data_IF_280826438216
#
_entry.id   IF_280826438216
#
_cell.length_a   1.000
_cell.length_b   1.000
_cell.length_c   1.000
_cell.angle_alpha   90.00
_cell.angle_beta   90.00
_cell.angle_gamma   90.00
#
_symmetry.space_group_name_H-M   'P 1'
#
loop_
_entity.id
_entity.type
_entity.pdbx_description
1 polymer ?
#
# COMPACT_ATOMS: atom_id res chain seq x y z
N UNK A 1 -19.80 -23.44 58.53
CA UNK A 1 -18.88 -24.69 58.52
C UNK A 1 -19.28 -25.86 58.34
N UNK A 2 -20.28 -26.55 59.32
CA UNK A 2 -20.62 -27.98 59.09
C UNK A 2 -21.40 -27.80 58.01
N UNK A 3 -22.53 -26.69 57.78
CA UNK A 3 -22.97 -26.61 56.21
C UNK A 3 -22.09 -26.96 54.98
N UNK A 4 -21.03 -26.16 54.61
CA UNK A 4 -20.55 -25.65 54.32
C UNK A 4 -19.27 -27.12 53.43
N UNK A 5 -18.64 -27.59 54.98
CA UNK A 5 -18.37 -29.45 54.91
C UNK A 5 -19.18 -30.14 53.88
N UNK A 6 -20.51 -29.98 54.80
CA UNK A 6 -21.49 -31.14 53.92
C UNK A 6 -21.49 -30.90 52.21
N UNK A 7 -21.37 -29.56 52.36
CA UNK A 7 -21.79 -29.15 50.77
C UNK A 7 -20.61 -29.75 49.87
N UNK A 8 -19.60 -29.50 50.61
CA UNK A 8 -17.83 -30.21 49.69
C UNK A 8 -17.95 -31.63 49.34
N UNK A 9 -18.53 -31.96 50.66
CA UNK A 9 -18.65 -33.85 50.61
C UNK A 9 -19.38 -34.13 49.44
N UNK A 10 -20.36 -33.37 49.88
CA UNK A 10 -21.90 -33.68 47.85
C UNK A 10 -21.16 -33.26 47.02
N UNK A 11 -20.65 -32.27 46.40
CA UNK A 11 -19.93 -32.08 45.24
C UNK A 11 -18.71 -32.58 44.68
N UNK A 12 -17.89 -33.28 46.00
CA UNK A 12 -17.01 -34.15 45.31
C UNK A 12 -17.19 -35.74 45.67
N UNK A 13 -17.88 -36.17 46.10
CA UNK A 13 -18.41 -37.57 46.44
C UNK A 13 -19.22 -38.38 45.20
N UNK A 14 -18.17 -39.38 44.48
CA UNK A 14 -18.54 -39.95 43.53
C UNK A 14 -19.96 -41.16 43.52
N UNK A 15 -19.93 -41.51 44.99
CA UNK A 15 -21.46 -41.94 45.14
C UNK A 15 -22.48 -41.19 45.17
N UNK A 16 -22.88 -40.28 44.64
CA UNK A 16 -23.50 -39.04 44.76
C UNK A 16 -24.28 -38.70 43.21
N UNK A 17 -25.37 -38.76 42.43
CA UNK A 17 -25.82 -38.63 41.96
C UNK A 17 -24.96 -37.42 40.77
N UNK A 18 -25.04 -37.38 39.64
CA UNK A 18 -24.07 -36.58 39.26
C UNK A 18 -24.79 -35.29 38.84
N UNK A 19 -26.02 -34.82 38.03
CA UNK A 19 -26.72 -33.99 38.48
C UNK A 19 -26.93 -33.43 40.11
N UNK A 20 -26.67 -33.93 40.91
CA UNK A 20 -26.85 -33.58 42.43
C UNK A 20 -25.48 -32.88 43.08
N UNK A 21 -24.09 -33.74 42.19
CA UNK A 21 -23.19 -33.22 42.43
C UNK A 21 -23.02 -31.90 41.77
N UNK A 22 -23.14 -31.92 40.69
CA UNK A 22 -23.02 -30.40 40.17
C UNK A 22 -23.70 -29.14 40.18
N UNK A 23 -25.01 -29.91 40.88
CA UNK A 23 -25.59 -28.25 41.64
C UNK A 23 -24.85 -28.57 42.65
N UNK A 24 -24.67 -29.40 43.60
CA UNK A 24 -23.66 -28.80 44.95
C UNK A 24 -22.36 -28.44 44.28
N UNK A 25 -22.10 -28.43 43.39
CA UNK A 25 -20.32 -27.97 43.46
C UNK A 25 -21.06 -25.93 42.95
N UNK A 26 -22.17 -25.89 42.20
CA UNK A 26 -22.02 -24.82 41.63
C UNK A 26 -22.67 -24.05 43.41
N UNK A 27 -23.39 -24.45 43.91
CA UNK A 27 -24.16 -23.93 45.70
C UNK A 27 -22.77 -23.75 46.34
N UNK A 28 -21.73 -24.53 46.10
CA UNK A 28 -20.63 -24.39 46.91
C UNK A 28 -19.63 -23.61 46.46
N UNK A 29 -19.34 -22.84 45.46
CA UNK A 29 -18.74 -21.70 44.72
C UNK A 29 -19.65 -20.28 45.52
N UNK A 30 -21.04 -20.64 45.37
CA UNK A 30 -21.59 -19.37 45.50
C UNK A 30 -21.69 -19.21 47.29
N UNK A 31 -21.62 -19.97 47.74
CA UNK A 31 -21.34 -20.52 49.62
C UNK A 31 -20.15 -19.77 50.12
N UNK A 32 -19.00 -20.15 49.50
CA UNK A 32 -17.44 -19.55 49.76
C UNK A 32 -17.44 -18.16 49.42
N UNK A 33 -17.96 -17.77 48.31
CA UNK A 33 -17.75 -16.48 47.89
C UNK A 33 -19.02 -15.83 48.48
N UNK A 34 -20.25 -15.94 49.52
CA UNK A 34 -20.97 -15.29 50.01
C UNK A 34 -20.64 -15.27 51.78
N UNK A 35 -19.78 -16.51 52.17
CA UNK A 35 -18.93 -16.42 53.33
C UNK A 35 -17.21 -15.88 53.46
N UNK A 36 -17.11 -14.75 52.07
CA UNK A 36 -15.76 -14.12 52.29
C UNK A 36 -14.69 -15.04 52.73
N UNK A 37 -14.64 -16.59 51.93
CA UNK A 37 -13.83 -17.59 52.15
C UNK A 37 -13.12 -17.29 50.63
N UNK A 38 -12.36 -16.19 50.33
CA UNK A 38 -12.07 -16.28 48.86
C UNK A 38 -10.98 -16.96 48.52
N UNK A 39 -9.88 -17.89 49.72
CA UNK A 39 -8.65 -18.79 49.27
C UNK A 39 -9.79 -20.32 48.91
N UNK A 40 -10.48 -20.57 49.39
CA UNK A 40 -10.97 -21.76 49.24
C UNK A 40 -11.70 -21.68 47.86
N UNK A 41 -12.70 -20.59 47.73
CA UNK A 41 -13.06 -20.27 46.45
C UNK A 41 -12.20 -20.12 45.09
N UNK A 42 -10.72 -19.79 45.24
CA UNK A 42 -10.07 -19.59 44.10
C UNK A 42 -9.70 -20.95 44.33
N UNK A 43 -9.65 -21.44 44.76
CA UNK A 43 -8.35 -23.25 45.24
C UNK A 43 -9.70 -24.15 44.38
N UNK A 44 -10.80 -23.82 44.38
CA UNK A 44 -12.24 -24.93 44.45
C UNK A 44 -12.17 -24.44 42.64
N UNK A 45 -12.51 -23.10 42.14
CA UNK A 45 -12.63 -22.89 41.07
C UNK A 45 -11.54 -23.43 40.37
N UNK A 46 -9.87 -23.46 40.63
CA UNK A 46 -8.83 -24.44 39.69
C UNK A 46 -9.70 -26.11 39.82
N UNK A 47 -9.70 -26.43 40.28
CA UNK A 47 -10.05 -27.85 40.27
C UNK A 47 -11.28 -28.40 39.28
N UNK A 48 -12.47 -27.50 39.10
CA UNK A 48 -13.34 -27.39 37.94
C UNK A 48 -12.99 -27.61 36.79
N UNK A 49 -13.47 -29.20 36.15
CA UNK A 49 -13.73 -29.07 34.59
C UNK A 49 -15.24 -28.58 34.13
N UNK A 50 -14.86 -27.69 33.24
CA UNK A 50 -15.90 -27.09 32.50
C UNK A 50 -17.02 -28.22 32.02
N UNK A 51 -16.31 -29.34 31.44
CA UNK A 51 -17.11 -30.04 30.72
C UNK A 51 -18.01 -31.06 31.31
N UNK A 52 -17.65 -31.12 32.89
CA UNK A 52 -19.67 -31.60 33.55
C UNK A 52 -20.07 -31.13 34.04
N UNK A 53 -19.95 -30.03 33.35
CA UNK A 53 -21.36 -28.81 34.03
C UNK A 53 -22.42 -28.59 32.95
N UNK A 54 -23.27 -28.39 32.90
CA UNK A 54 -24.54 -27.77 32.18
C UNK A 54 -23.91 -26.50 31.46
N UNK A 55 -24.64 -26.16 30.36
CA UNK A 55 -24.79 -25.05 29.82
C UNK A 55 -24.91 -23.77 30.68
N UNK A 56 -25.88 -23.79 31.83
CA UNK A 56 -26.10 -23.02 32.61
C UNK A 56 -25.12 -22.80 33.79
N UNK A 57 -24.70 -23.93 34.07
CA UNK A 57 -23.86 -23.84 35.51
C UNK A 57 -22.66 -23.66 35.11
N UNK A 58 -22.30 -23.58 33.70
CA UNK A 58 -20.62 -23.09 33.38
C UNK A 58 -21.17 -21.53 33.24
N UNK A 59 -22.12 -21.11 33.01
CA UNK A 59 -22.28 -19.32 32.94
C UNK A 59 -21.94 -18.90 34.15
N UNK A 60 -22.82 -19.64 35.02
CA UNK A 60 -22.27 -19.13 36.47
C UNK A 60 -21.29 -19.46 37.17
N UNK A 61 -20.65 -20.75 36.77
CA UNK A 61 -19.05 -20.76 37.66
C UNK A 61 -17.88 -20.08 36.52
N UNK A 62 -18.24 -19.85 35.49
CA UNK A 62 -17.38 -18.39 34.22
C UNK A 62 -17.42 -16.89 35.22
N UNK A 63 -18.81 -16.84 35.75
CA UNK A 63 -18.91 -15.65 35.96
C UNK A 63 -17.79 -15.20 37.22
N UNK A 64 -18.03 -16.53 38.03
CA UNK A 64 -17.10 -16.35 39.43
C UNK A 64 -15.26 -16.02 39.01
N UNK A 65 -14.84 -17.30 38.14
CA UNK A 65 -13.49 -17.16 37.19
C UNK A 65 -13.42 -15.74 36.81
N UNK A 66 -14.07 -14.82 36.39
CA UNK A 66 -13.72 -13.47 36.25
C UNK A 66 -14.18 -12.44 37.09
N UNK A 67 -15.03 -13.11 38.18
CA UNK A 67 -14.86 -11.99 39.48
C UNK A 67 -13.70 -12.41 40.02
N UNK A 68 -12.96 -13.39 39.72
CA UNK A 68 -11.77 -13.71 41.10
C UNK A 68 -10.39 -13.67 40.16
N UNK A 69 -10.83 -12.77 38.58
CA UNK A 69 -9.38 -12.95 38.55
C UNK A 69 -8.54 -13.70 37.27
N UNK A 70 -9.64 -15.27 37.33
CA UNK A 70 -8.56 -16.32 36.92
C UNK A 70 -9.53 -16.03 35.17
N UNK A 71 -8.19 -15.39 34.70
CA UNK A 71 -8.84 -14.64 33.02
C UNK A 71 -8.17 -16.03 32.53
N UNK A 72 -7.19 -16.70 32.70
CA UNK A 72 -6.98 -17.80 31.70
C UNK A 72 -7.87 -19.52 31.96
N UNK A 73 -8.31 -19.39 33.04
CA UNK A 73 -9.26 -20.52 33.04
C UNK A 73 -10.44 -20.26 32.36
N UNK A 74 -11.04 -19.08 32.51
CA UNK A 74 -12.24 -18.40 32.17
C UNK A 74 -11.90 -18.22 30.60
N UNK A 75 -11.13 -17.81 29.76
CA UNK A 75 -10.59 -17.80 28.59
C UNK A 75 -10.49 -19.03 27.64
N UNK A 76 -10.06 -20.37 28.49
CA UNK A 76 -10.10 -21.58 28.01
C UNK A 76 -11.66 -22.30 27.86
N UNK A 77 -12.36 -21.79 29.24
CA UNK A 77 -14.10 -22.35 29.38
C UNK A 77 -14.50 -21.52 28.19
N UNK A 78 -14.22 -20.58 27.89
CA UNK A 78 -15.09 -19.93 27.01
C UNK A 78 -14.88 -20.52 25.11
N UNK A 79 -13.40 -20.59 25.02
CA UNK A 79 -12.76 -21.58 23.72
C UNK A 79 -13.94 -22.63 23.43
N UNK A 80 -13.29 -23.49 24.77
CA UNK A 80 -13.90 -24.93 24.85
C UNK A 80 -15.16 -25.11 24.25
N UNK A 81 -16.24 -24.49 25.52
CA UNK A 81 -17.18 -24.24 25.65
C UNK A 81 -17.91 -23.27 24.94
N UNK A 82 -17.97 -22.56 23.79
CA UNK A 82 -18.91 -21.64 23.46
C UNK A 82 -20.02 -22.38 22.66
N UNK A 83 -19.64 -23.52 21.85
CA UNK A 83 -20.93 -23.85 21.62
C UNK A 83 -21.86 -24.63 22.25
N UNK A 84 -21.94 -24.62 23.61
CA UNK A 84 -22.77 -25.40 24.44
C UNK A 84 -23.03 -24.42 25.51
N UNK A 85 -22.92 -22.77 25.45
CA UNK A 85 -23.54 -22.09 25.87
C UNK A 85 -25.10 -21.91 25.23
N UNK A 86 -25.76 -21.44 26.64
CA UNK A 86 -27.52 -21.54 26.55
C UNK A 86 -27.56 -20.25 25.30
N UNK A 87 -27.05 -19.07 25.88
CA UNK A 87 -27.59 -17.99 25.64
C UNK A 87 -25.99 -17.45 24.90
N UNK A 88 -25.63 -16.79 23.57
CA UNK A 88 -25.03 -16.27 22.70
C UNK A 88 -24.54 -14.91 22.96
N UNK A 89 -25.74 -13.94 23.76
CA UNK A 89 -25.29 -12.80 24.93
C UNK A 89 -24.08 -13.01 26.11
N UNK A 90 -23.88 -14.39 26.20
CA UNK A 90 -23.04 -14.97 27.79
C UNK A 90 -21.89 -14.12 27.29
N UNK A 91 -21.47 -14.51 25.89
CA UNK A 91 -20.16 -14.84 25.64
C UNK A 91 -19.58 -12.95 25.35
N UNK A 92 -20.54 -12.24 24.92
CA UNK A 92 -20.26 -10.65 24.95
C UNK A 92 -20.51 -10.02 26.78
N UNK A 93 -20.82 -10.32 27.22
CA UNK A 93 -21.55 -10.20 28.47
C UNK A 93 -20.07 -10.26 29.37
N UNK A 94 -19.54 -11.82 28.99
CA UNK A 94 -18.44 -12.12 29.79
C UNK A 94 -17.21 -11.60 29.31
N UNK A 95 -16.89 -11.04 28.24
CA UNK A 95 -16.15 -10.56 27.69
C UNK A 95 -15.82 -9.25 28.08
N UNK A 96 -16.96 -8.36 28.21
CA UNK A 96 -17.47 -6.99 28.67
C UNK A 96 -16.60 -7.00 30.01
N UNK A 97 -16.71 -7.86 30.99
CA UNK A 97 -16.94 -8.03 32.05
C UNK A 97 -15.49 -8.22 32.21
N UNK A 98 -14.77 -8.93 31.51
CA UNK A 98 -13.38 -9.06 31.67
C UNK A 98 -12.27 -8.22 31.29
N UNK A 99 -12.59 -7.36 30.00
CA UNK A 99 -11.75 -6.30 29.95
C UNK A 99 -12.47 -4.89 30.79
N UNK A 100 -13.63 -4.58 31.08
CA UNK A 100 -13.83 -3.50 32.43
C UNK A 100 -12.69 -3.86 33.77
N UNK A 101 -12.77 -4.93 33.93
CA UNK A 101 -11.51 -5.77 35.91
C UNK A 101 -10.22 -5.60 35.12
N UNK A 102 -9.71 -5.97 34.09
CA UNK A 102 -8.44 -5.71 33.37
C UNK A 102 -8.31 -4.92 32.23
N UNK A 103 -8.71 -3.81 32.15
CA UNK A 103 -8.50 -2.81 30.76
C UNK A 103 -7.12 -2.55 30.76
N UNK A 104 -6.32 -1.99 31.76
CA UNK A 104 -5.17 -1.83 31.73
C UNK A 104 -3.64 -2.52 31.60
N UNK A 105 -3.87 -4.28 31.31
CA UNK A 105 -3.45 -5.33 31.14
C UNK A 105 -3.50 -5.43 29.78
N UNK A 106 -2.34 -6.01 29.27
CA UNK A 106 -2.03 -6.23 27.61
C UNK A 106 -1.83 -8.09 28.18
N UNK A 107 -2.73 -8.64 28.91
CA UNK A 107 -2.61 -9.90 29.01
C UNK A 107 -2.67 -11.02 28.17
N UNK A 108 -1.73 -11.86 27.01
CA UNK A 108 -2.26 -12.42 25.82
C UNK A 108 -3.69 -13.23 26.39
N UNK A 109 -4.55 -13.87 27.29
CA UNK A 109 -5.17 -14.79 27.67
C UNK A 109 -6.25 -13.35 27.21
N UNK A 110 -6.43 -12.34 28.19
CA UNK A 110 -7.63 -11.84 27.52
C UNK A 110 -7.59 -10.99 26.61
N UNK A 111 -6.60 -10.84 25.99
CA UNK A 111 -6.51 -10.53 24.22
C UNK A 111 -6.99 -11.76 23.49
N UNK A 112 -6.91 -12.59 23.73
CA UNK A 112 -7.25 -14.12 23.34
C UNK A 112 -8.70 -14.20 23.20
N UNK A 113 -9.10 -13.26 24.53
CA UNK A 113 -10.71 -14.31 24.78
C UNK A 113 -11.43 -13.08 24.05
N UNK A 114 -11.28 -11.53 24.09
CA UNK A 114 -11.13 -10.31 23.39
C UNK A 114 -11.61 -10.94 21.78
N UNK A 115 -10.90 -11.19 21.23
CA UNK A 115 -10.37 -11.84 19.71
C UNK A 115 -11.31 -12.83 19.13
N UNK A 116 -11.49 -13.62 20.00
CA UNK A 116 -12.52 -15.11 20.06
C UNK A 116 -13.73 -14.40 19.92
N UNK A 117 -14.38 -13.49 20.51
CA UNK A 117 -15.36 -13.08 21.43
C UNK A 117 -16.18 -12.10 19.47
N UNK A 118 -14.81 -11.58 19.19
CA UNK A 118 -14.77 -10.96 18.57
C UNK A 118 -14.90 -11.49 16.50
N UNK A 119 -14.15 -12.49 16.10
CA UNK A 119 -14.83 -13.07 15.63
C UNK A 119 -15.66 -13.97 15.37
N UNK A 120 -16.20 -14.04 16.75
CA UNK A 120 -17.57 -14.69 16.41
C UNK A 120 -19.22 -13.53 16.59
N UNK A 121 -18.57 -12.49 15.99
CA UNK A 121 -19.61 -11.35 16.32
C UNK A 121 -20.10 -10.68 17.61
N UNK A 122 -19.55 -11.39 18.43
CA UNK A 122 -19.97 -10.91 19.81
C UNK A 122 -18.86 -9.67 20.79
N UNK A 123 -19.02 -9.12 20.22
CA UNK A 123 -18.71 -7.48 20.96
C UNK A 123 -19.62 -6.37 20.62
N UNK A 124 -18.87 -5.70 21.33
CA UNK A 124 -19.37 -3.92 21.99
C UNK A 124 -18.16 -2.97 21.92
N UNK A 125 -18.60 -1.68 21.83
CA UNK A 125 -17.40 -0.59 21.84
C UNK A 125 -16.11 -0.56 22.67
N UNK A 126 -15.97 -1.28 23.76
CA UNK A 126 -15.44 -1.29 24.66
C UNK A 126 -14.45 -2.52 24.61
N UNK A 127 -14.85 -3.55 24.16
CA UNK A 127 -14.24 -4.95 23.74
C UNK A 127 -13.59 -4.39 22.50
N UNK A 128 -14.16 -3.71 21.22
CA UNK A 128 -13.41 -2.84 20.14
C UNK A 128 -12.20 -1.98 20.78
N UNK A 129 -12.70 -1.25 21.53
CA UNK A 129 -11.60 0.03 22.26
C UNK A 129 -10.06 -1.09 22.47
N UNK A 130 -10.82 -1.84 23.41
CA UNK A 130 -9.51 -3.01 23.70
C UNK A 130 -9.03 -3.62 22.31
N UNK A 131 -9.31 -3.71 22.02
CA UNK A 131 -8.88 -4.90 21.01
C UNK A 131 -8.07 -3.67 19.89
N UNK A 132 -8.43 -2.63 19.70
CA UNK A 132 -7.42 -1.64 19.15
C UNK A 132 -6.68 -1.03 19.81
N UNK A 133 -6.25 -1.05 21.47
CA UNK A 133 -5.02 -0.59 22.14
C UNK A 133 -4.06 -1.76 22.06
N UNK A 134 -4.47 -3.12 22.26
CA UNK A 134 -3.49 -3.85 22.24
C UNK A 134 -3.29 -4.85 20.86
N UNK A 135 -4.07 -4.31 20.11
CA UNK A 135 -3.71 -5.10 18.44
C UNK A 135 -2.75 -5.82 18.24
N UNK A 136 -2.96 -6.95 17.93
CA UNK A 136 -1.69 -7.68 17.36
C UNK A 136 -2.25 -9.12 16.43
N UNK A 137 -1.21 -9.08 15.03
CA UNK A 137 -1.87 -10.10 13.96
C UNK A 137 -1.60 -9.58 13.08
N UNK A 138 -2.08 -10.12 11.97
CA UNK A 138 -2.55 -10.27 10.53
C UNK A 138 -2.59 -8.80 9.96
N UNK A 139 -2.05 -8.31 8.84
CA UNK A 139 -2.94 -7.43 8.39
C UNK A 139 -4.49 -7.29 7.88
N UNK A 140 -4.64 -8.67 8.10
CA UNK A 140 -6.46 -9.02 7.55
C UNK A 140 -6.92 -9.10 8.88
N UNK A 141 -6.54 -9.37 9.57
CA UNK A 141 -6.97 -9.38 11.37
C UNK A 141 -7.37 -7.74 11.67
N UNK A 142 -6.25 -6.83 11.69
CA UNK A 142 -6.16 -5.53 12.44
C UNK A 142 -7.01 -4.86 11.62
N UNK A 143 -7.39 -4.82 10.17
CA UNK A 143 -8.04 -4.10 9.66
C UNK A 143 -9.62 -4.22 9.43
N UNK A 144 -10.13 -5.70 9.70
CA UNK A 144 -11.30 -5.88 10.30
C UNK A 144 -11.45 -5.41 11.50
N UNK A 145 -10.67 -5.13 12.40
CA UNK A 145 -11.05 -4.96 13.82
C UNK A 145 -11.06 -3.18 13.71
N UNK A 146 -10.44 -2.70 12.54
CA UNK A 146 -10.46 -0.98 12.86
C UNK A 146 -11.86 -1.13 12.02
N UNK A 147 -12.24 -1.76 11.00
CA UNK A 147 -13.50 -1.86 9.95
C UNK A 147 -14.60 -1.66 11.08
N UNK A 148 -14.31 -2.64 12.10
CA UNK A 148 -15.46 -2.65 12.88
C UNK A 148 -15.37 -1.60 14.06
N UNK A 149 -14.56 -0.89 14.34
CA UNK A 149 -14.24 -0.46 15.60
C UNK A 149 -14.82 1.36 14.94
N UNK A 150 -14.35 1.21 13.77
CA UNK A 150 -14.62 2.69 13.01
C UNK A 150 -16.43 2.77 12.85
N UNK A 151 -17.25 1.73 12.69
CA UNK A 151 -18.74 1.77 13.10
C UNK A 151 -18.95 1.94 14.29
N UNK A 152 -18.04 1.94 15.37
CA UNK A 152 -18.57 2.37 17.11
C UNK A 152 -18.11 3.69 17.57
N UNK A 153 -17.60 4.09 16.18
CA UNK A 153 -16.73 5.37 16.61
C UNK A 153 -15.69 5.56 17.81
N UNK A 154 -14.97 4.28 17.59
CA UNK A 154 -14.04 3.92 18.67
C UNK A 154 -12.60 4.85 17.68
N UNK A 155 -11.51 5.21 18.61
CA UNK A 155 -10.39 5.98 18.28
C UNK A 155 -9.23 5.12 17.36
N UNK A 156 -9.08 4.93 15.94
CA UNK A 156 -8.18 3.94 15.51
C UNK A 156 -6.91 4.43 14.95
N UNK A 157 -6.48 6.13 15.36
CA UNK A 157 -5.29 6.24 15.63
C UNK A 157 -4.53 5.68 15.23
N UNK A 158 -3.51 5.13 16.32
CA UNK A 158 -2.25 4.69 16.55
C UNK A 158 -2.55 3.28 15.65
N UNK A 159 -4.03 2.15 15.45
CA UNK A 159 -4.17 1.29 15.21
C UNK A 159 -3.68 1.42 13.54
N UNK A 160 -4.60 2.47 13.32
CA UNK A 160 -4.03 2.92 11.73
C UNK A 160 -2.68 3.08 11.41
N UNK A 161 -1.75 3.56 12.29
CA UNK A 161 -0.48 3.89 11.68
C UNK A 161 0.31 2.48 11.80
N UNK A 162 -0.46 1.14 12.96
CA UNK A 162 0.48 0.13 12.99
C UNK A 162 0.10 -0.69 11.28
N UNK A 163 -1.40 -0.04 11.17
CA UNK A 163 -1.51 -1.27 9.95
C UNK A 163 -0.55 -0.40 8.54
N UNK A 164 -0.78 0.80 8.43
CA UNK A 164 0.14 1.00 7.28
C UNK A 164 1.68 0.91 7.15
N UNK A 165 2.49 1.30 8.55
CA UNK A 165 3.62 0.43 8.75
C UNK A 165 3.30 -0.98 8.19
N UNK A 166 2.85 -1.99 9.09
CA UNK A 166 2.76 -3.33 8.66
C UNK A 166 3.31 -3.21 6.73
N UNK A 167 2.03 -3.09 6.58
CA UNK A 167 1.59 -2.33 4.64
C UNK A 167 2.82 -2.02 4.27
N UNK A 168 3.34 -1.09 4.32
CA UNK A 168 4.64 -0.68 3.59
C UNK A 168 5.87 -1.87 3.77
N UNK A 169 6.21 -2.67 5.00
CA UNK A 169 7.05 -3.78 5.23
C UNK A 169 6.36 -4.65 4.45
N UNK A 170 4.99 -4.95 3.60
CA UNK A 170 4.68 -5.51 2.93
C UNK A 170 4.58 -5.66 1.82
N UNK A 171 5.16 -4.45 1.31
CA UNK A 171 4.76 -4.30 -0.11
C UNK A 171 3.81 -4.40 -0.82
N UNK A 172 2.52 -4.57 0.06
CA UNK A 172 0.74 -4.90 -0.45
C UNK A 172 0.47 -3.76 -0.32
N UNK A 173 0.65 -2.40 -0.79
CA UNK A 173 -0.03 -1.58 -0.49
C UNK A 173 -1.08 -1.10 -1.74
N UNK A 174 -2.14 -1.90 -2.12
CA UNK A 174 -3.29 -0.97 -3.14
C UNK A 174 -4.65 -1.49 -2.76
N UNK A 175 -5.14 -0.42 -3.05
CA UNK A 175 -6.82 -0.17 -2.98
C UNK A 175 -7.25 -0.43 -2.02
N UNK A 176 -7.29 -1.13 -1.26
CA UNK A 176 -8.32 -1.71 -0.14
C UNK A 176 -7.87 -0.92 1.40
N UNK A 177 -7.19 0.31 0.97
CA UNK A 177 -6.48 0.62 2.26
C UNK A 177 -6.19 2.15 2.45
N UNK A 178 -7.09 2.99 1.09
CA UNK A 178 -7.54 3.95 1.06
C UNK A 178 -8.14 5.02 2.18
N UNK A 179 -9.36 4.13 2.95
CA UNK A 179 -9.46 4.39 3.83
C UNK A 179 -9.23 4.45 5.24
N UNK A 180 -8.04 3.72 5.87
CA UNK A 180 -7.40 3.92 6.43
C UNK A 180 -6.60 5.24 6.78
N UNK A 181 -5.96 5.30 5.66
CA UNK A 181 -4.84 6.35 5.08
C UNK A 181 -5.89 7.13 5.15
N UNK A 182 -7.05 7.80 4.62
CA UNK A 182 -7.86 8.92 4.57
C UNK A 182 -8.34 9.18 5.81
N UNK A 183 -8.59 8.48 6.61
CA UNK A 183 -8.75 8.06 7.97
C UNK A 183 -7.44 9.21 9.00
N UNK A 184 -6.32 7.95 9.12
CA UNK A 184 -4.85 8.76 9.30
C UNK A 184 -4.39 10.23 8.91
N UNK A 185 -4.55 10.74 7.57
CA UNK A 185 -4.41 12.16 7.44
C UNK A 185 -5.24 13.03 7.88
N UNK A 186 -6.93 12.33 8.35
CA UNK A 186 -7.60 13.16 9.06
C UNK A 186 -7.44 13.58 10.37
N UNK A 187 -7.01 12.68 10.78
CA UNK A 187 -6.71 13.22 12.37
C UNK A 187 -5.37 13.51 12.68
N UNK A 188 -4.51 14.20 11.65
CA UNK A 188 -3.38 14.72 12.15
C UNK A 188 -1.88 13.89 11.64
N UNK A 189 -1.85 12.86 10.56
CA UNK A 189 -0.42 11.84 10.21
C UNK A 189 0.73 12.57 10.14
N UNK A 190 1.77 11.79 11.37
CA UNK A 190 2.98 11.78 11.17
C UNK A 190 3.50 11.94 9.57
N UNK A 191 4.43 12.89 9.95
CA UNK A 191 4.85 13.28 8.37
C UNK A 191 5.56 12.04 7.43
N UNK A 192 6.19 10.98 8.69
CA UNK A 192 6.81 10.25 7.86
C UNK A 192 6.30 9.28 7.36
N UNK A 193 5.23 8.85 7.66
CA UNK A 193 4.49 8.02 7.44
C UNK A 193 3.40 8.15 6.26
N UNK A 194 3.02 9.41 6.01
CA UNK A 194 2.04 9.85 5.09
C UNK A 194 3.37 9.94 3.68
N UNK A 195 4.35 10.34 4.11
CA UNK A 195 5.27 10.66 2.93
C UNK A 195 6.05 9.67 2.34
N UNK A 196 6.03 8.22 3.00
CA UNK A 196 6.22 7.01 3.10
C UNK A 196 5.14 5.93 2.27
N UNK A 197 4.02 6.73 2.51
CA UNK A 197 2.59 5.85 2.07
C UNK A 197 2.49 6.60 0.34
N UNK A 198 2.81 7.95 0.38
CA UNK A 198 2.54 8.66 -0.68
C UNK A 198 3.35 8.27 -1.89
N UNK A 199 4.97 8.00 -1.21
CA UNK A 199 5.95 7.07 -2.16
C UNK A 199 5.52 5.86 -2.72
N UNK A 200 4.86 5.08 -1.77
CA UNK A 200 5.24 3.98 -1.74
C UNK A 200 3.89 3.89 -3.05
N UNK A 201 3.18 4.44 -2.66
CA UNK A 201 1.75 4.73 -3.72
C UNK A 201 1.58 4.99 -4.94
N UNK A 202 3.26 5.94 -5.21
CA UNK A 202 3.15 7.12 -6.17
C UNK A 202 4.12 5.75 -7.07
N UNK A 203 4.88 4.94 -6.57
CA UNK A 203 6.12 3.27 -6.94
C UNK A 203 5.19 3.20 -7.97
N UNK A 204 4.15 1.98 -6.91
CA UNK A 204 3.19 1.27 -7.34
C UNK A 204 2.40 2.07 -8.99
N UNK A 205 1.88 2.49 -8.89
CA UNK A 205 1.27 3.78 -9.51
C UNK A 205 2.49 4.04 -11.26
N UNK A 206 3.62 4.77 -10.90
CA UNK A 206 4.55 4.83 -11.85
C UNK A 206 5.39 3.24 -12.48
N UNK A 207 5.80 2.88 -11.40
CA UNK A 207 6.80 2.03 -12.09
C UNK A 207 6.26 0.49 -12.70
N UNK A 208 4.98 0.49 -11.41
CA UNK A 208 4.18 -1.28 -11.49
C UNK A 208 2.94 -1.18 -12.21
N UNK A 209 2.66 -0.09 -12.98
CA UNK A 209 1.41 0.13 -13.53
C UNK A 209 -0.10 -0.15 -12.60
N UNK A 210 0.38 -0.40 -11.50
CA UNK A 210 -0.92 -0.75 -10.40
C UNK A 210 -1.71 0.41 -10.08
N UNK A 211 -2.90 0.19 -10.10
CA UNK A 211 -4.06 1.11 -10.40
C UNK A 211 -4.11 2.21 -8.69
N UNK A 212 -4.19 2.94 -8.43
CA UNK A 212 -4.31 3.56 -7.36
C UNK A 212 -5.37 5.11 -7.16
N UNK A 213 -5.96 5.06 -6.00
CA UNK A 213 -6.76 6.45 -6.42
C UNK A 213 -6.25 7.50 -6.47
N UNK A 214 -7.59 8.37 -7.14
CA UNK A 214 -7.27 9.49 -7.69
C UNK A 214 -6.89 10.80 -5.58
N UNK A 215 -7.30 10.16 -4.72
CA UNK A 215 -6.87 10.79 -3.24
C UNK A 215 -5.28 10.86 -3.20
N UNK A 216 -4.76 9.88 -3.84
CA UNK A 216 -3.02 10.15 -3.50
C UNK A 216 -2.61 11.22 -4.26
N UNK A 217 -3.17 11.87 -5.72
CA UNK A 217 -2.42 12.91 -6.11
C UNK A 217 -3.01 14.15 -5.39
N UNK A 218 -4.24 13.81 -4.69
CA UNK A 218 -4.93 15.24 -4.05
C UNK A 218 -3.75 15.72 -2.83
N UNK A 219 -3.50 14.09 -2.49
CA UNK A 219 -2.54 14.50 -1.32
C UNK A 219 -0.95 14.35 -1.29
N UNK A 220 -0.35 14.35 -2.36
CA UNK A 220 0.72 14.60 -3.00
C UNK A 220 0.58 16.40 -3.49
N UNK A 221 -0.57 17.20 -4.08
CA UNK A 221 -1.10 18.42 -3.96
C UNK A 221 -0.47 18.72 -3.01
N UNK A 222 -1.55 19.08 -1.70
CA UNK A 222 -1.97 18.91 -0.33
C UNK A 222 -0.44 19.09 0.17
N UNK A 223 0.59 18.60 0.32
CA UNK A 223 1.70 18.56 0.61
C UNK A 223 2.32 19.11 -0.05
N UNK A 224 2.60 19.83 -0.78
CA UNK A 224 3.14 20.51 -2.08
C UNK A 224 2.55 22.15 -1.24
N UNK A 225 1.31 22.14 -1.62
CA UNK A 225 1.29 23.38 -1.00
C UNK A 225 1.60 24.24 0.58
N UNK A 226 1.65 22.58 1.67
CA UNK A 226 1.79 22.88 2.57
C UNK A 226 3.46 23.41 2.84
N UNK A 227 3.97 23.59 1.45
CA UNK A 227 5.60 23.81 1.76
C UNK A 227 6.59 23.04 2.28
N UNK A 228 6.03 21.48 2.39
CA UNK A 228 6.46 19.86 3.07
C UNK A 228 7.47 19.49 1.40
N UNK A 229 8.73 18.77 1.56
CA UNK A 229 9.34 18.40 0.98
C UNK A 229 8.10 17.14 -0.02
N UNK A 230 8.20 17.62 -1.18
CA UNK A 230 7.86 16.32 -2.06
C UNK A 230 8.74 15.52 -3.05
N UNK A 231 8.64 14.16 -2.55
CA UNK A 231 9.48 13.03 -3.24
C UNK A 231 9.23 13.19 -5.05
N UNK A 232 10.48 12.63 -5.67
CA UNK A 232 10.94 12.75 -7.34
C UNK A 232 9.37 12.15 -7.41
N UNK A 233 9.53 10.94 -6.81
CA UNK A 233 8.76 9.80 -7.61
C UNK A 233 7.21 10.21 -7.55
N UNK A 234 6.56 10.71 -6.53
CA UNK A 234 5.41 11.57 -6.21
C UNK A 234 5.23 12.20 -7.37
N UNK A 235 6.65 13.59 -7.76
CA UNK A 235 6.23 14.10 -8.93
C UNK A 235 5.78 14.13 -9.94
N UNK A 236 6.26 12.80 -10.17
CA UNK A 236 6.41 11.98 -11.46
C UNK A 236 5.04 11.15 -11.64
N UNK A 237 4.83 10.28 -10.32
CA UNK A 237 3.41 9.65 -10.52
C UNK A 237 2.49 10.51 -10.92
N UNK A 238 2.46 11.85 -9.93
CA UNK A 238 1.08 13.08 -10.26
C UNK A 238 1.48 13.31 -11.43
N UNK A 239 2.68 13.82 -12.51
CA UNK A 239 2.73 14.13 -13.85
C UNK A 239 1.86 13.09 -14.86
N UNK A 240 2.64 11.84 -14.32
CA UNK A 240 1.83 10.66 -15.13
C UNK A 240 0.17 10.90 -15.46
N UNK A 241 -0.72 10.81 -14.06
CA UNK A 241 -2.20 10.52 -13.66
C UNK A 241 -2.42 11.43 -14.54
N UNK A 242 -1.80 13.13 -14.34
CA UNK A 242 -2.33 13.91 -14.66
C UNK A 242 -2.82 14.21 -17.01
N UNK A 243 -1.27 13.61 -17.12
CA UNK A 243 -1.05 13.02 -18.69
C UNK A 243 -1.84 12.41 -18.84
N UNK A 244 -2.62 11.00 -18.19
CA UNK A 244 -3.93 10.54 -18.44
C UNK A 244 -4.96 11.07 -18.79
N UNK A 245 -5.18 11.83 -17.59
CA UNK A 245 -6.20 12.17 -17.14
C UNK A 245 -6.70 14.31 -17.05
N UNK A 246 -5.99 14.33 -18.16
CA UNK A 246 -6.43 15.98 -18.63
C UNK A 246 -7.71 16.60 -18.28
N UNK A 247 -8.58 15.99 -18.52
CA UNK A 247 -10.24 16.23 -18.34
C UNK A 247 -10.18 16.24 -16.47
N UNK A 248 -9.38 15.85 -15.51
CA UNK A 248 -9.87 16.19 -14.42
C UNK A 248 -8.60 17.23 -13.69
N UNK A 249 -7.71 18.20 -14.91
CA UNK A 249 -7.02 18.99 -14.21
C UNK A 249 -7.87 20.39 -14.06
N UNK A 250 -7.54 20.49 -12.60
CA UNK A 250 -8.10 21.70 -11.78
C UNK A 250 -7.09 22.69 -11.96
N UNK A 251 -7.10 24.07 -11.88
CA UNK A 251 -6.36 25.29 -11.78
C UNK A 251 -5.13 25.71 -10.89
N UNK A 252 -5.44 24.65 -9.32
CA UNK A 252 -4.06 24.40 -8.50
C UNK A 252 -3.48 23.36 -9.20
N UNK A 253 -3.68 22.27 -9.77
CA UNK A 253 -3.07 21.42 -11.05
C UNK A 253 -1.97 22.33 -11.83
N UNK A 254 -2.51 23.10 -12.71
CA UNK A 254 -1.95 23.59 -13.86
C UNK A 254 -0.59 23.79 -13.50
N UNK A 255 -0.36 24.74 -11.57
CA UNK A 255 0.36 25.77 -11.40
C UNK A 255 1.28 24.17 -11.00
N UNK A 256 1.15 22.91 -10.26
CA UNK A 256 1.91 21.67 -10.07
C UNK A 256 2.43 21.51 -11.26
N UNK A 257 1.39 21.31 -11.95
CA UNK A 257 2.71 20.48 -13.22
C UNK A 257 3.22 21.34 -13.89
N UNK A 258 3.65 22.43 -13.81
CA UNK A 258 4.45 23.70 -14.45
C UNK A 258 5.62 23.50 -13.46
N UNK A 259 5.47 23.44 -12.23
CA UNK A 259 6.31 23.72 -11.96
C UNK A 259 6.86 22.18 -11.30
N UNK A 260 6.47 21.29 -11.26
CA UNK A 260 6.98 19.70 -11.43
C UNK A 260 7.89 19.44 -12.74
N UNK A 261 7.16 19.65 -13.96
CA UNK A 261 8.00 19.77 -15.41
C UNK A 261 9.36 20.38 -15.15
N UNK A 262 9.32 22.18 -14.76
CA UNK A 262 10.38 23.10 -14.68
C UNK A 262 11.47 22.05 -13.63
N UNK A 263 11.03 21.56 -12.66
CA UNK A 263 11.78 20.81 -11.83
C UNK A 263 12.94 19.51 -12.61
N UNK A 264 11.73 18.71 -13.42
CA UNK A 264 12.21 17.47 -13.91
C UNK A 264 13.41 17.94 -14.71
N UNK A 265 12.59 18.99 -16.15
CA UNK A 265 13.09 19.44 -17.41
C UNK A 265 15.14 19.82 -16.36
N UNK A 266 14.63 20.24 -15.50
CA UNK A 266 15.83 21.02 -14.82
C UNK A 266 16.84 19.84 -14.50
N UNK A 267 16.72 18.80 -14.10
CA UNK A 267 17.03 17.80 -13.36
C UNK A 267 17.88 16.82 -14.86
N UNK A 268 17.49 17.51 -16.12
CA UNK A 268 17.21 16.58 -17.49
C UNK A 268 16.50 15.31 -17.60
N UNK A 269 15.70 15.74 -16.63
CA UNK A 269 14.68 14.14 -17.25
C UNK A 269 13.74 14.12 -18.05
N UNK A 270 13.86 13.34 -19.03
CA UNK A 270 13.47 13.28 -20.62
C UNK A 270 11.91 12.21 -20.53
N UNK A 271 11.34 11.93 -19.95
CA UNK A 271 10.09 11.20 -19.66
C UNK A 271 9.08 11.60 -21.03
N UNK A 272 8.38 9.91 -21.38
CA UNK A 272 7.62 10.09 -22.53
C UNK A 272 6.18 11.13 -21.84
N UNK A 273 5.68 10.87 -20.52
CA UNK A 273 4.52 11.75 -20.53
C UNK A 273 5.01 13.16 -20.38
N UNK A 274 6.18 13.50 -21.00
CA UNK A 274 6.23 15.17 -21.01
C UNK A 274 6.00 15.54 -22.09
N UNK A 275 5.35 15.08 -23.53
CA UNK A 275 5.28 15.17 -24.56
C UNK A 275 3.42 15.33 -24.43
N UNK A 276 3.05 14.99 -23.65
CA UNK A 276 1.51 14.99 -23.28
C UNK A 276 0.70 16.54 -22.61
N UNK A 277 2.13 17.27 -22.49
CA UNK A 277 2.19 18.38 -21.32
C UNK A 277 2.91 19.56 -22.06
N UNK A 278 3.44 19.13 -23.17
CA UNK A 278 4.15 20.08 -24.13
C UNK A 278 3.17 21.95 -24.70
N UNK A 279 2.12 21.83 -23.87
CA UNK A 279 1.30 23.17 -24.21
C UNK A 279 1.70 23.94 -22.96
N UNK A 280 1.92 23.21 -21.87
CA UNK A 280 2.10 24.00 -20.65
C UNK A 280 3.07 24.37 -20.48
N UNK A 281 4.24 23.90 -21.07
CA UNK A 281 6.07 24.82 -21.31
C UNK A 281 6.41 24.65 -22.78
N UNK A 282 6.56 26.00 -22.86
CA UNK A 282 7.28 25.85 -24.23
C UNK A 282 8.58 25.25 -24.80
N UNK A 283 9.47 24.93 -23.35
CA UNK A 283 10.88 24.24 -23.70
C UNK A 283 10.27 22.90 -24.08
N UNK A 284 9.24 22.27 -23.96
CA UNK A 284 8.49 20.81 -23.99
C UNK A 284 8.57 20.48 -25.76
N UNK A 285 8.61 21.46 -26.56
CA UNK A 285 8.80 21.12 -27.93
C UNK A 285 10.32 20.85 -28.49
N UNK A 286 11.21 20.49 -27.62
CA UNK A 286 12.47 20.38 -28.06
C UNK A 286 12.48 18.43 -27.59
N UNK A 287 11.56 17.85 -26.40
CA UNK A 287 11.44 16.77 -26.13
C UNK A 287 10.45 15.86 -27.35
N UNK A 288 9.66 16.61 -28.35
CA UNK A 288 9.04 15.94 -29.34
C UNK A 288 9.83 15.05 -29.82
N UNK A 289 11.16 15.85 -30.47
CA UNK A 289 11.86 15.44 -31.81
C UNK A 289 12.84 14.09 -31.33
N UNK A 290 12.48 13.37 -29.94
CA UNK A 290 13.51 12.60 -29.36
C UNK A 290 12.63 11.29 -28.88
N UNK A 291 12.85 10.20 -29.11
CA UNK A 291 12.19 8.89 -28.50
C UNK A 291 12.73 8.35 -27.89
N UNK A 292 11.83 7.95 -27.07
CA UNK A 292 12.73 7.73 -25.07
C UNK A 292 12.21 6.26 -25.18
N UNK A 293 13.16 5.43 -24.59
CA UNK A 293 12.60 4.21 -24.45
C UNK A 293 12.71 4.34 -22.58
N UNK A 294 11.68 4.17 -21.95
CA UNK A 294 11.65 3.62 -20.07
C UNK A 294 11.83 2.10 -19.89
N UNK A 295 12.10 1.95 -18.85
CA UNK A 295 12.97 0.47 -18.63
C UNK A 295 12.40 0.58 -16.68
N UNK A 296 10.93 0.09 -16.18
CA UNK A 296 11.12 -0.06 -14.69
C UNK A 296 11.62 -1.67 -14.49
N UNK A 297 12.11 -1.37 -13.47
CA UNK A 297 12.61 -2.58 -12.57
C UNK A 297 12.64 -2.51 -10.93
N UNK A 298 12.78 -3.69 -10.02
CA UNK A 298 13.14 -3.41 -9.02
C UNK A 298 14.19 -2.47 -8.34
N UNK A 299 14.48 -1.90 -7.10
CA UNK A 299 15.17 -0.90 -6.81
C UNK A 299 16.86 -1.41 -6.54
N UNK A 300 17.68 -1.38 -6.76
CA UNK A 300 19.02 -1.64 -6.20
C UNK A 300 19.27 -2.51 -7.67
N UNK A 301 18.91 -2.62 -9.14
CA UNK A 301 19.37 -3.29 -10.22
C UNK A 301 19.87 -2.40 -10.75
N UNK A 302 21.10 -2.17 -12.00
CA UNK A 302 21.46 -1.62 -12.94
C UNK A 302 20.62 -1.71 -14.09
N UNK A 303 20.57 -0.90 -15.39
CA UNK A 303 19.59 -1.82 -16.72
C UNK A 303 21.06 -0.76 -17.44
N UNK A 304 20.90 -1.42 -18.36
CA UNK A 304 21.95 -1.88 -19.69
C UNK A 304 21.47 -1.88 -20.90
N UNK A 305 20.97 -1.10 -21.67
CA UNK A 305 20.57 -1.36 -22.92
C UNK A 305 21.61 -1.54 -24.15
N UNK A 306 21.60 -2.55 -25.08
CA UNK A 306 22.19 -2.53 -26.30
C UNK A 306 21.31 -2.40 -27.46
N UNK A 307 21.92 -1.70 -28.04
CA UNK A 307 20.97 -1.15 -29.33
C UNK A 307 22.12 -1.26 -30.88
N UNK A 308 21.85 -1.49 -31.79
CA UNK A 308 22.27 -1.27 -33.16
C UNK A 308 21.39 -0.70 -34.24
N UNK A 309 22.20 0.65 -34.71
CA UNK A 309 21.23 1.46 -35.58
C UNK A 309 21.38 0.20 -37.40
N UNK A 310 20.10 0.06 -37.26
CA UNK A 310 19.67 0.19 -38.77
C UNK A 310 19.55 0.97 -39.59
N UNK A 311 20.64 1.20 -40.77
CA UNK A 311 20.00 1.68 -41.85
C UNK A 311 19.39 1.12 -43.13
N UNK A 312 18.59 1.73 -43.66
CA UNK A 312 18.06 1.62 -45.06
C UNK A 312 18.34 0.62 -46.03
N UNK A 313 19.36 0.41 -45.69
CA UNK A 313 20.28 -0.31 -46.88
C UNK A 313 20.54 -1.93 -46.12
N UNK A 314 19.97 -2.39 -44.93
CA UNK A 314 19.92 -3.54 -43.99
C UNK A 314 21.48 -3.54 -43.47
N UNK A 315 22.41 -2.49 -43.53
CA UNK A 315 23.83 -2.38 -43.05
C UNK A 315 23.55 -2.07 -41.51
N UNK A 316 24.23 -3.12 -40.47
CA UNK A 316 23.98 -2.53 -39.26
C UNK A 316 25.28 -1.88 -38.61
N UNK A 317 25.17 -0.92 -37.84
CA UNK A 317 26.65 -0.59 -37.28
C UNK A 317 26.95 -1.75 -35.98
N UNK A 318 28.06 -1.63 -35.83
CA UNK A 318 28.68 -1.98 -34.16
C UNK A 318 27.34 -2.07 -33.03
N UNK A 319 27.01 -3.00 -32.46
CA UNK A 319 25.79 -2.79 -30.95
C UNK A 319 26.92 -1.80 -30.40
N UNK A 320 25.84 -1.00 -29.85
CA UNK A 320 26.24 0.26 -28.54
C UNK A 320 25.86 -0.40 -27.41
N UNK A 321 26.60 -0.23 -26.02
CA UNK A 321 26.09 -1.05 -24.81
C UNK A 321 26.60 0.24 -23.94
N UNK A 322 25.11 1.08 -23.16
CA UNK A 322 25.52 2.20 -22.41
C UNK A 322 24.28 1.21 -21.15
N UNK A 323 24.80 2.00 -20.39
CA UNK A 323 23.54 1.93 -19.02
C UNK A 323 22.84 3.15 -19.34
N UNK A 324 21.70 3.09 -19.01
CA UNK A 324 20.53 3.74 -18.79
C UNK A 324 20.17 4.68 -17.64
N UNK A 325 20.22 5.75 -17.90
CA UNK A 325 20.03 6.64 -16.69
C UNK A 325 18.67 6.28 -15.89
N UNK A 326 19.15 6.32 -14.40
CA UNK A 326 18.29 6.22 -13.67
C UNK A 326 17.53 7.28 -12.79
N UNK A 327 16.13 7.45 -13.00
CA UNK A 327 15.48 8.65 -12.80
C UNK A 327 15.15 8.59 -11.44
N UNK A 328 14.50 7.46 -11.06
CA UNK A 328 14.25 7.06 -9.96
C UNK A 328 14.63 5.26 -9.58
N UNK A 329 14.56 5.21 -8.17
CA UNK A 329 15.07 3.73 -8.13
C UNK A 329 14.31 2.66 -8.40
N UNK A 330 15.04 2.16 -9.67
CA UNK A 330 14.18 0.88 -10.52
C UNK A 330 13.16 1.91 -11.64
N UNK A 331 13.26 2.74 -12.22
CA UNK A 331 12.72 3.67 -13.41
C UNK A 331 14.34 4.45 -13.92
N UNK A 332 14.28 3.74 -15.38
CA UNK A 332 15.11 4.03 -16.04
C UNK A 332 14.78 4.58 -17.17
N UNK A 333 15.53 5.76 -18.15
CA UNK A 333 15.40 6.14 -19.62
C UNK A 333 16.64 5.88 -20.49
N UNK A 334 16.33 6.17 -22.20
CA UNK A 334 17.02 6.81 -22.75
C UNK A 334 16.81 7.49 -23.66
N UNK A 335 17.57 8.34 -24.15
CA UNK A 335 16.89 9.22 -25.24
C UNK A 335 17.47 8.45 -26.77
N UNK A 336 16.57 8.56 -27.73
CA UNK A 336 17.30 8.86 -29.32
C UNK A 336 16.37 9.56 -30.60
N UNK A 337 17.56 10.41 -30.95
CA UNK A 337 17.03 11.28 -32.22
C UNK A 337 17.38 9.85 -33.43
N UNK A 338 15.98 9.89 -33.96
CA UNK A 338 15.89 9.10 -34.81
C UNK A 338 15.33 10.24 -36.06
N UNK A 339 16.22 9.73 -37.27
CA UNK A 339 16.04 10.11 -38.08
C UNK A 339 14.90 9.84 -39.96
N UNK A 340 14.39 9.20 -40.48
CA UNK A 340 13.80 9.22 -41.29
C UNK A 340 14.34 7.94 -42.04
N UNK A 341 13.88 6.60 -41.97
CA UNK A 341 14.74 5.62 -42.65
C UNK A 341 15.20 4.55 -41.17
N UNK A 342 15.36 5.44 -40.09
CA UNK A 342 16.72 4.79 -39.15
C UNK A 342 15.47 4.03 -38.46
N UNK A 343 16.27 2.89 -38.38
CA UNK A 343 15.25 1.92 -37.01
C UNK A 343 16.54 1.36 -36.11
N UNK A 344 15.95 1.32 -34.67
CA UNK A 344 17.32 0.78 -33.69
C UNK A 344 16.23 -0.57 -33.56
N UNK A 345 17.16 -1.09 -33.39
CA UNK A 345 17.01 -2.50 -32.26
C UNK A 345 17.58 -2.46 -31.06
N UNK A 346 17.07 -2.69 -30.18
CA UNK A 346 17.50 -2.70 -28.88
C UNK A 346 17.13 -4.03 -27.78
N UNK A 347 18.11 -4.72 -26.82
CA UNK A 347 17.57 -4.89 -25.89
C UNK A 347 18.42 -4.43 -24.60
N UNK A 348 17.55 -4.70 -23.36
CA UNK A 348 17.71 -4.55 -21.85
C UNK A 348 18.21 -5.53 -21.19
N UNK A 349 19.63 -5.47 -20.59
CA UNK A 349 20.19 -6.35 -19.40
C UNK A 349 19.68 -5.65 -18.03
N UNK A 350 19.40 -6.31 -17.19
CA UNK A 350 19.19 -6.34 -15.73
C UNK A 350 21.28 -6.56 -14.87
N UNK A 351 21.22 -6.08 -14.46
CA UNK A 351 22.58 -6.23 -13.70
C UNK A 351 22.52 -6.22 -12.33
N UNK A 352 22.28 -7.05 -11.15
CA UNK A 352 22.14 -7.22 -9.89
C UNK A 352 23.54 -7.88 -9.28
N UNK A 353 23.07 -8.56 -8.09
CA UNK A 353 24.36 -9.38 -7.44
C UNK A 353 24.23 -10.49 -7.54
N UNK A 354 22.76 -11.25 -8.40
CA UNK A 354 22.79 -12.59 -9.04
C UNK A 354 23.36 -12.90 -10.51
N UNK A 355 24.00 -11.88 -10.86
CA UNK A 355 24.40 -11.49 -12.25
C UNK A 355 23.56 -10.71 -13.39
N UNK A 356 24.09 -10.69 -14.56
CA UNK A 356 23.24 -10.57 -16.08
C UNK A 356 22.20 -11.22 -15.96
N UNK A 357 21.23 -10.63 -16.69
CA UNK A 357 19.80 -10.80 -16.97
C UNK A 357 19.19 -10.36 -18.52
N UNK A 358 18.83 -11.14 -19.43
CA UNK A 358 18.13 -10.46 -20.46
C UNK A 358 16.48 -10.35 -19.54
N UNK A 359 16.02 -8.98 -20.02
CA UNK A 359 14.71 -8.84 -19.64
C UNK A 359 13.66 -8.07 -20.82
N UNK A 360 14.03 -7.52 -21.38
CA UNK A 360 13.37 -6.88 -22.72
C UNK A 360 13.79 -6.61 -23.55
N UNK A 361 13.12 -6.74 -24.98
CA UNK A 361 14.05 -6.27 -26.18
C UNK A 361 12.74 -5.49 -27.38
N UNK A 362 13.36 -4.88 -28.10
CA UNK A 362 12.34 -3.96 -29.17
C UNK A 362 12.76 -3.15 -29.82
N UNK A 363 12.04 -2.68 -30.97
CA UNK A 363 12.52 -2.19 -31.93
C UNK A 363 12.05 -0.44 -31.92
N UNK A 364 12.68 0.20 -32.36
CA UNK A 364 12.29 1.56 -32.88
C UNK A 364 12.61 2.14 -34.27
N UNK A 365 10.98 2.62 -34.76
CA UNK A 365 11.55 3.21 -36.38
C UNK A 365 10.91 4.57 -36.13
N UNK A 366 11.26 5.38 -37.08
CA UNK A 366 10.59 6.53 -37.32
C UNK A 366 9.61 6.25 -38.39
N UNK A 367 8.62 6.37 -37.81
CA UNK A 367 7.30 6.48 -39.39
C UNK A 367 7.47 7.88 -40.47
N UNK A 368 7.67 7.56 -41.05
CA UNK A 368 7.75 8.37 -42.71
C UNK A 368 6.42 9.67 -42.83
N UNK A 369 5.46 9.46 -41.87
CA UNK A 369 4.20 10.04 -42.36
C UNK A 369 3.53 10.50 -41.02
N UNK A 370 4.32 10.67 -39.58
CA UNK A 370 3.80 11.31 -38.91
C UNK A 370 4.69 12.64 -38.28
N UNK A 371 4.37 13.50 -39.05
CA UNK A 371 5.08 15.01 -38.54
C UNK A 371 3.85 15.72 -37.24
N UNK A 372 4.91 14.76 -36.16
CA UNK A 372 3.85 15.34 -34.89
C UNK A 372 3.88 16.83 -34.48
N UNK A 373 5.49 17.57 -35.20
CA UNK A 373 5.72 18.74 -34.79
C UNK A 373 6.26 19.44 -36.12
N UNK A 374 5.52 20.15 -36.84
CA UNK A 374 5.63 20.71 -38.14
C UNK A 374 6.85 22.17 -37.96
N UNK A 375 7.11 22.42 -36.23
CA UNK A 375 7.66 23.23 -36.44
C UNK A 375 9.35 22.88 -35.48
N UNK A 376 9.45 21.48 -35.52
CA UNK A 376 10.58 20.90 -34.63
C UNK A 376 11.69 21.16 -36.06
N UNK A 377 12.98 21.70 -35.85
CA UNK A 377 14.39 21.52 -36.76
C UNK A 377 14.50 20.17 -37.10
N UNK A 378 14.15 19.17 -36.35
CA UNK A 378 14.17 17.52 -36.91
C UNK A 378 13.17 16.74 -37.71
N UNK A 379 11.88 17.56 -37.68
CA UNK A 379 10.98 17.52 -38.56
C UNK A 379 11.38 17.59 -39.87
N UNK A 380 11.76 18.87 -40.14
CA UNK A 380 11.89 19.42 -41.55
C UNK A 380 13.06 19.09 -41.95
N UNK A 381 13.98 18.30 -41.01
CA UNK A 381 15.22 17.28 -41.47
C UNK A 381 14.89 16.45 -41.86
N UNK A 382 13.59 15.80 -41.64
CA UNK A 382 13.45 14.30 -41.90
C UNK A 382 12.66 14.59 -43.33
N UNK A 383 11.82 15.94 -43.66
CA UNK A 383 11.21 15.76 -44.61
C UNK A 383 12.11 16.12 -45.84
N UNK A 384 12.49 16.90 -45.40
CA UNK A 384 14.24 16.76 -46.44
C UNK A 384 14.92 16.01 -46.88
N UNK A 385 15.16 14.98 -46.29
CA UNK A 385 15.64 13.48 -46.45
C UNK A 385 14.60 12.91 -47.11
N UNK A 386 13.36 12.52 -46.95
CA UNK A 386 12.34 11.86 -47.49
C UNK A 386 12.23 12.88 -48.85
N UNK A 387 12.02 13.89 -49.05
CA UNK A 387 12.50 14.71 -50.32
C UNK A 387 12.96 14.37 -51.54
N UNK A 388 15.06 14.01 -50.37
CA UNK A 388 15.75 13.50 -51.29
C UNK A 388 15.70 12.21 -51.95
N UNK A 389 14.76 11.38 -51.01
CA UNK A 389 15.05 9.82 -51.41
C UNK A 389 13.57 9.94 -52.34
N UNK A 390 12.77 10.87 -52.34
CA UNK A 390 12.05 10.64 -53.74
C UNK A 390 12.23 11.21 -55.02
N UNK A 391 13.42 11.77 -55.07
CA UNK A 391 13.90 12.72 -56.08
C UNK A 391 13.08 14.51 -56.20
N UNK A 392 12.45 14.88 -54.96
CA UNK A 392 11.63 15.77 -55.23
C UNK A 392 12.54 17.56 -54.65
N UNK A 393 12.76 17.73 -55.64
CA UNK A 393 13.98 18.69 -55.69
C UNK A 393 13.59 20.09 -55.28
N UNK A 394 12.35 20.05 -55.83
CA UNK A 394 11.06 21.66 -55.41
C UNK A 394 10.57 21.78 -54.30
N UNK A 395 10.28 20.92 -53.53
CA UNK A 395 9.95 20.73 -52.00
C UNK A 395 11.53 20.64 -51.13
N UNK A 396 12.22 19.72 -51.57
CA UNK A 396 13.90 19.71 -51.02
C UNK A 396 14.28 21.46 -50.82
N UNK A 397 14.27 22.03 -52.47
CA UNK A 397 14.53 23.58 -52.71
C UNK A 397 13.71 24.54 -50.94
N UNK A 398 12.68 24.30 -51.11
CA UNK A 398 11.46 25.03 -50.29
C UNK A 398 11.98 24.65 -48.51
N UNK A 399 11.70 23.65 -48.41
CA UNK A 399 12.62 23.38 -47.02
C UNK A 399 13.95 23.65 -46.62
N UNK A 400 14.20 23.84 -47.33
CA UNK A 400 16.13 24.13 -47.09
C UNK A 400 15.88 25.75 -47.07
N UNK A 401 14.78 26.82 -47.73
CA UNK A 401 14.90 28.23 -47.49
C UNK A 401 14.40 27.88 -46.15
N UNK A 402 13.23 27.15 -45.71
CA UNK A 402 12.27 27.57 -44.48
C UNK A 402 13.27 27.05 -43.29
N UNK A 403 14.46 26.42 -43.54
CA UNK A 403 14.80 26.02 -42.13
C UNK A 403 16.03 27.08 -41.97
N UNK A 404 16.32 27.55 -42.91
CA UNK A 404 17.48 28.86 -43.11
C UNK A 404 16.42 30.00 -42.28
N UNK A 405 15.29 30.05 -42.63
CA UNK A 405 14.36 31.40 -42.45
C UNK A 405 14.09 31.21 -40.59
N UNK A 406 13.92 29.91 -40.38
CA UNK A 406 13.84 30.09 -39.04
C UNK A 406 14.87 29.89 -38.18
N UNK A 407 15.99 30.30 -38.78
CA UNK A 407 16.80 30.62 -37.68
C UNK A 407 17.76 29.10 -37.49
N UNK A 408 17.05 28.05 -37.39
CA UNK A 408 17.61 26.77 -36.95
C UNK A 408 19.21 26.75 -36.83
N UNK A 409 19.98 27.39 -37.53
CA UNK A 409 21.63 27.38 -37.36
C UNK A 409 21.77 27.77 -35.47
N UNK A 410 21.67 26.76 -35.29
CA UNK A 410 22.43 26.41 -33.81
C UNK A 410 23.86 25.34 -33.93
N UNK A 411 25.38 26.40 -33.40
CA UNK A 411 26.27 26.03 -33.49
C UNK A 411 26.03 23.97 -33.13
N UNK A 412 25.58 23.20 -32.41
CA UNK A 412 25.29 22.23 -32.19
C UNK A 412 24.64 21.60 -33.22
N UNK A 413 24.08 21.90 -34.17
CA UNK A 413 23.87 20.89 -35.55
C UNK A 413 25.36 20.07 -36.39
N UNK A 414 26.15 21.22 -36.04
CA UNK A 414 27.65 21.21 -36.91
C UNK A 414 28.32 20.00 -35.76
N UNK A 415 28.26 19.91 -34.61
CA UNK A 415 28.93 19.14 -34.23
C UNK A 415 28.66 17.78 -33.74
N UNK A 416 27.73 17.33 -34.11
CA UNK A 416 26.58 16.22 -34.80
C UNK A 416 27.24 15.10 -35.94
N UNK A 417 27.97 15.94 -36.74
CA UNK A 417 28.47 14.75 -37.62
C UNK A 417 29.60 14.36 -37.64
#
# INVERSE_FOLDING_TARGET
>A
WAKLMRMARLATSDAVEPALRRNQAVRLVQAYFDADNMQALDEYLQELDGGEFTAEQREILLRFLVLRGNYEKAYQWIESYTPYFADAKILLRLTDALISQAAHSGEPALYAAALSAFRRGKYNGNILEYLVRYAVGTTKELRDIWKSARSFDVDCYELSERILVQMLFSGAFVGERMDIFRYYVSQGARQEIEEAVLVQSSCDYFCREKLTEEYIFREIRNTYLRGEETQRICKLAYLKFYAENRDKIEKEDEMLIRDFLEEMMRDHIHLNFFREFRDCLPKLQELKDKTIVEYHTKAGVRARIHYVMMQENGQAEDYLSEYMQEVYSGVFFKEFVLFFGENIQYYIMEESERGEQLTESGSLQRSDIMNDNPDSKYEIINDMMISMTLQDDDTLDHLIEEYYRREYLDHRLFTLQ
#
